data_IF_121281719983
#
_entry.id   IF_121281719983
#
_cell.length_a   1.000
_cell.length_b   1.000
_cell.length_c   1.000
_cell.angle_alpha   90.00
_cell.angle_beta   90.00
_cell.angle_gamma   90.00
#
_symmetry.space_group_name_H-M   'P 1'
#
loop_
_entity.id
_entity.type
_entity.pdbx_description
1 polymer ?
#
# COMPACT_ATOMS: atom_id res chain seq x y z
N UNK A 1 -10.70 5.37 38.76
CA UNK A 1 -9.39 5.41 38.43
C UNK A 1 -8.87 3.68 38.05
N UNK A 2 -9.33 2.68 37.42
CA UNK A 2 -9.32 1.53 36.42
C UNK A 2 -8.13 1.44 35.76
N UNK A 3 -7.18 0.46 36.77
CA UNK A 3 -6.25 0.28 35.88
C UNK A 3 -6.29 -1.19 34.97
N UNK A 4 -5.80 -0.78 33.47
CA UNK A 4 -5.87 -1.68 32.31
C UNK A 4 -4.63 -2.66 32.40
N UNK A 5 -4.71 -3.18 32.31
CA UNK A 5 -3.72 -4.33 32.38
C UNK A 5 -2.75 -4.28 31.32
N UNK A 6 -1.61 -4.49 31.39
CA UNK A 6 -0.18 -4.36 30.09
C UNK A 6 0.04 -6.07 29.82
N UNK A 7 -1.10 -6.03 28.60
CA UNK A 7 0.05 -7.58 28.09
C UNK A 7 -1.73 -7.97 26.81
N UNK A 8 -1.62 -7.28 26.12
CA UNK A 8 -2.32 -7.34 24.70
C UNK A 8 -1.66 -7.29 23.64
N UNK A 9 -0.41 -7.46 23.13
CA UNK A 9 0.19 -6.69 22.40
C UNK A 9 1.58 -8.26 22.08
N UNK A 10 1.46 -9.13 22.71
CA UNK A 10 2.71 -9.92 22.60
C UNK A 10 2.08 -11.32 21.72
N UNK A 11 1.76 -11.09 20.58
CA UNK A 11 1.57 -12.29 19.77
C UNK A 11 3.33 -11.95 19.12
N UNK A 12 3.97 -12.98 18.92
CA UNK A 12 5.23 -12.39 18.15
C UNK A 12 5.12 -12.56 16.36
N UNK A 13 5.09 -11.40 15.65
CA UNK A 13 4.65 -11.48 14.12
C UNK A 13 6.30 -12.05 13.91
N UNK A 14 6.14 -13.33 13.49
CA UNK A 14 7.54 -13.62 13.06
C UNK A 14 7.48 -12.98 12.13
N UNK A 15 8.33 -12.29 12.19
CA UNK A 15 9.10 -11.09 10.88
C UNK A 15 10.14 -12.49 9.47
N UNK A 16 9.23 -13.49 9.66
CA UNK A 16 10.14 -14.34 8.20
C UNK A 16 8.98 -13.53 7.12
N UNK A 17 10.33 -12.35 6.61
CA UNK A 17 9.90 -12.19 5.27
C UNK A 17 9.61 -13.42 4.53
N UNK A 18 8.08 -13.80 3.11
CA UNK A 18 8.42 -15.14 2.13
C UNK A 18 7.74 -14.36 0.83
N UNK A 19 8.24 -15.26 -0.05
CA UNK A 19 7.43 -14.67 -1.32
C UNK A 19 5.72 -14.42 -1.15
N UNK A 20 5.81 -13.62 -1.76
CA UNK A 20 4.16 -12.93 -2.15
C UNK A 20 3.60 -12.70 -3.33
N UNK A 21 4.65 -13.14 -4.19
CA UNK A 21 4.36 -13.63 -5.91
C UNK A 21 5.53 -13.55 -6.74
N UNK A 22 5.13 -12.35 -7.92
CA UNK A 22 6.18 -12.27 -9.23
C UNK A 22 5.57 -11.14 -9.94
N UNK A 23 6.22 -10.30 -9.59
CA UNK A 23 6.55 -8.99 -11.15
C UNK A 23 7.60 -9.49 -11.88
N UNK A 24 6.22 -9.15 -13.31
CA UNK A 24 6.99 -9.04 -14.52
C UNK A 24 7.18 -7.57 -15.11
N UNK A 25 8.06 -6.99 -15.14
CA UNK A 25 8.32 -6.10 -15.70
C UNK A 25 8.89 -6.21 -16.97
N UNK A 26 8.00 -5.21 -18.00
CA UNK A 26 8.95 -4.93 -19.52
C UNK A 26 9.91 -3.96 -19.53
N UNK A 27 10.95 -4.47 -20.23
CA UNK A 27 12.70 -3.60 -19.85
C UNK A 27 12.27 -2.95 -21.62
N UNK A 28 11.54 -2.60 -22.02
CA UNK A 28 11.71 -2.04 -23.53
C UNK A 28 11.42 -3.05 -24.24
N UNK A 29 12.93 -3.05 -25.15
CA UNK A 29 12.79 -3.84 -26.59
C UNK A 29 13.37 -5.43 -25.61
N UNK A 30 14.60 -5.15 -24.30
CA UNK A 30 15.01 -6.59 -23.86
C UNK A 30 14.76 -7.38 -23.29
N UNK A 31 13.07 -7.27 -23.15
CA UNK A 31 11.88 -7.98 -22.72
C UNK A 31 11.34 -7.92 -21.61
N UNK A 32 11.02 -9.12 -21.01
CA UNK A 32 10.42 -8.90 -19.38
C UNK A 32 11.31 -10.12 -18.54
N UNK A 33 11.42 -9.15 -17.47
CA UNK A 33 12.21 -9.20 -16.50
C UNK A 33 11.52 -9.35 -15.30
N UNK A 34 11.77 -10.76 -14.24
CA UNK A 34 10.82 -11.06 -13.40
C UNK A 34 11.74 -10.50 -11.92
N UNK A 35 10.43 -9.82 -11.03
CA UNK A 35 11.25 -9.78 -9.84
C UNK A 35 10.36 -10.12 -8.65
N UNK A 36 11.05 -11.25 -7.81
CA UNK A 36 10.19 -11.95 -6.96
C UNK A 36 9.45 -10.78 -5.79
N UNK A 37 8.21 -10.97 -5.92
CA UNK A 37 8.36 -10.21 -4.40
C UNK A 37 7.78 -10.87 -3.05
N UNK A 38 8.57 -10.12 -2.12
CA UNK A 38 8.44 -10.02 -0.89
C UNK A 38 8.37 -9.69 0.25
N UNK A 39 7.55 -10.05 1.25
CA UNK A 39 7.33 -9.43 2.65
C UNK A 39 6.38 -10.18 3.54
N UNK A 40 5.59 -9.64 4.37
CA UNK A 40 4.86 -9.73 5.18
C UNK A 40 3.71 -9.52 4.90
N UNK A 41 3.73 -8.28 4.15
CA UNK A 41 1.40 -7.93 3.77
C UNK A 41 1.00 -9.14 3.21
N UNK A 42 -0.15 -9.55 3.85
CA UNK A 42 -1.23 -10.62 2.98
C UNK A 42 -1.93 -10.17 1.34
N UNK A 43 -1.81 -11.14 1.12
CA UNK A 43 -3.02 -11.10 -0.20
C UNK A 43 -3.77 -10.93 -0.09
N UNK A 44 -4.77 -10.12 -1.16
CA UNK A 44 -5.91 -9.60 -1.51
C UNK A 44 -6.64 -9.42 0.37
N UNK A 45 -5.89 -8.27 0.73
CA UNK A 45 -6.26 -7.45 2.01
C UNK A 45 -6.21 -8.12 3.30
N UNK A 46 -6.80 -9.26 3.27
CA UNK A 46 -7.40 -10.14 4.79
C UNK A 46 -5.73 -10.11 5.62
N UNK A 47 -6.08 -9.76 6.67
CA UNK A 47 -5.31 -9.55 7.91
C UNK A 47 -4.18 -8.39 7.72
N UNK A 48 -4.53 -7.48 6.47
CA UNK A 48 -3.42 -6.27 6.54
C UNK A 48 -3.58 -5.50 8.34
N UNK A 49 -2.47 -5.21 8.78
CA UNK A 49 -1.55 -4.36 9.64
C UNK A 49 -0.28 -3.66 9.62
N UNK A 50 -0.70 -2.55 10.08
CA UNK A 50 0.93 -1.62 10.83
C UNK A 50 1.83 -2.73 10.94
N UNK A 51 3.09 -2.02 10.25
CA UNK A 51 3.90 -2.60 10.03
C UNK A 51 4.52 -4.11 9.82
N UNK A 52 3.72 -4.43 9.08
CA UNK A 52 3.71 -5.17 7.44
C UNK A 52 4.19 -4.33 6.64
N UNK A 53 4.79 -5.32 5.22
CA UNK A 53 5.86 -4.68 4.13
C UNK A 53 5.61 -5.97 2.83
N UNK A 54 5.61 -5.16 2.33
CA UNK A 54 6.10 -5.76 0.71
C UNK A 54 6.97 -5.09 0.00
N UNK A 55 8.22 -5.76 -0.99
CA UNK A 55 9.13 -5.46 -1.65
C UNK A 55 9.49 -5.95 -2.58
N UNK A 56 10.02 -5.40 -3.61
CA UNK A 56 11.10 -6.28 -4.97
C UNK A 56 11.83 -5.76 -5.25
N UNK A 57 12.78 -6.02 -6.00
CA UNK A 57 14.45 -5.78 -6.54
C UNK A 57 13.86 -5.73 -8.01
N UNK A 58 14.14 -4.43 -8.79
CA UNK A 58 14.17 -4.08 -10.08
C UNK A 58 15.70 -3.12 -10.21
N UNK A 59 15.56 -3.86 -11.87
CA UNK A 59 16.73 -2.87 -12.33
C UNK A 59 15.75 -1.86 -13.81
N UNK A 60 16.39 -0.95 -14.02
CA UNK A 60 16.00 -0.17 -14.86
C UNK A 60 16.67 -0.04 -16.37
N UNK A 61 17.20 -0.71 -17.09
CA UNK A 61 18.01 -0.64 -18.01
C UNK A 61 17.56 0.85 -18.54
N UNK A 62 18.75 1.47 -19.97
CA UNK A 62 18.45 2.51 -20.79
C UNK A 62 17.51 2.02 -21.45
N UNK A 63 16.87 0.90 -22.00
CA UNK A 63 15.75 0.58 -22.79
C UNK A 63 14.59 1.11 -22.46
N UNK A 64 14.02 0.92 -20.70
CA UNK A 64 13.18 1.27 -20.38
C UNK A 64 13.28 2.84 -19.57
N UNK A 65 14.24 3.50 -19.61
CA UNK A 65 13.99 5.18 -19.92
C UNK A 65 13.78 5.80 -21.02
N UNK A 66 14.12 5.00 -22.17
CA UNK A 66 14.37 5.49 -23.55
C UNK A 66 12.72 5.17 -24.09
N UNK A 67 11.89 4.20 -23.73
CA UNK A 67 10.74 3.34 -23.77
C UNK A 67 9.72 4.54 -22.73
N UNK A 68 10.07 4.71 -21.36
CA UNK A 68 9.17 5.47 -21.00
C UNK A 68 9.36 7.29 -21.34
N UNK A 69 10.50 7.67 -22.01
CA UNK A 69 10.93 9.26 -22.11
C UNK A 69 10.22 9.36 -23.55
N UNK A 70 10.05 8.73 -24.29
CA UNK A 70 9.13 8.67 -25.57
C UNK A 70 7.56 8.25 -25.24
N UNK A 71 7.05 7.55 -24.49
CA UNK A 71 5.76 7.61 -24.24
C UNK A 71 5.50 9.17 -23.51
N UNK A 72 6.16 9.48 -22.26
CA UNK A 72 5.85 10.59 -21.30
C UNK A 72 5.79 11.88 -22.26
N UNK A 73 6.80 11.95 -23.11
CA UNK A 73 7.51 13.22 -23.65
C UNK A 73 8.55 14.35 -22.29
N UNK A 74 8.99 13.16 -21.53
CA UNK A 74 9.78 13.75 -20.83
C UNK A 74 10.74 13.63 -21.28
N UNK A 75 11.85 14.54 -21.93
CA UNK A 75 12.71 14.67 -23.06
C UNK A 75 13.73 15.53 -22.00
N UNK A 76 13.90 15.48 -20.84
CA UNK A 76 14.70 15.96 -19.88
C UNK A 76 15.97 15.25 -20.41
N UNK A 77 16.95 16.32 -20.58
CA UNK A 77 18.54 15.78 -20.90
C UNK A 77 18.98 14.93 -20.01
N UNK A 78 18.67 15.03 -18.58
CA UNK A 78 19.22 14.05 -17.86
C UNK A 78 18.99 12.90 -17.92
N UNK A 79 18.11 12.19 -18.77
CA UNK A 79 17.44 10.51 -19.14
C UNK A 79 18.23 10.40 -20.42
N UNK A 80 18.56 11.19 -20.98
CA UNK A 80 19.94 11.09 -22.00
C UNK A 80 20.70 9.84 -21.75
N UNK A 81 21.93 9.42 -22.84
CA UNK A 81 22.76 8.37 -22.74
C UNK A 81 24.16 9.03 -22.24
N UNK A 82 24.33 10.53 -22.13
CA UNK A 82 25.28 10.53 -21.08
C UNK A 82 25.38 10.85 -19.62
N UNK A 83 23.79 11.03 -18.67
CA UNK A 83 23.84 11.00 -17.83
C UNK A 83 23.03 9.67 -17.36
N UNK A 84 22.20 9.22 -17.83
CA UNK A 84 21.67 7.74 -17.75
C UNK A 84 20.46 7.62 -16.42
N UNK A 85 20.08 8.91 -15.84
CA UNK A 85 19.63 9.06 -14.67
C UNK A 85 17.90 8.51 -14.97
N UNK A 86 18.02 7.68 -14.29
CA UNK A 86 16.25 7.45 -14.35
C UNK A 86 15.32 8.00 -14.15
N UNK A 87 14.25 8.26 -14.64
CA UNK A 87 13.23 9.30 -14.25
C UNK A 87 12.43 8.75 -13.17
N UNK A 88 12.64 9.73 -12.61
CA UNK A 88 11.86 9.57 -11.29
C UNK A 88 10.67 8.87 -10.84
N UNK A 89 9.51 9.39 -11.99
CA UNK A 89 8.31 8.77 -11.97
C UNK A 89 8.04 7.37 -12.48
N UNK A 90 8.95 7.28 -13.09
CA UNK A 90 9.33 5.35 -13.80
C UNK A 90 10.11 4.85 -12.66
N UNK A 91 10.92 5.60 -11.40
CA UNK A 91 11.19 5.03 -10.16
C UNK A 91 9.66 4.24 -9.33
N UNK A 92 9.12 5.44 -9.48
CA UNK A 92 7.42 5.27 -8.78
C UNK A 92 6.55 4.10 -9.31
N UNK A 93 6.69 4.47 -10.42
CA UNK A 93 5.84 3.22 -11.26
C UNK A 93 5.48 1.85 -10.58
N UNK A 94 7.06 1.65 -10.22
CA UNK A 94 6.78 0.34 -9.35
C UNK A 94 6.09 0.22 -8.28
N UNK A 95 5.12 1.21 -7.07
CA UNK A 95 4.37 1.02 -6.09
C UNK A 95 3.10 0.90 -6.49
N UNK A 96 2.64 1.40 -7.59
CA UNK A 96 1.00 0.59 -7.91
C UNK A 96 1.35 -0.55 -8.62
N UNK A 97 2.73 -0.61 -9.08
CA UNK A 97 2.41 -2.71 -9.66
C UNK A 97 3.03 -3.11 -8.43
N UNK A 98 3.62 -2.88 -7.34
CA UNK A 98 3.73 -3.80 -6.31
C UNK A 98 2.42 -3.98 -5.54
N UNK A 99 1.63 -2.85 -5.08
CA UNK A 99 0.35 -2.68 -4.41
C UNK A 99 -0.54 -3.74 -5.49
N UNK A 100 -0.81 -3.35 -6.54
CA UNK A 100 -1.48 -4.74 -7.98
C UNK A 100 -1.54 -5.82 -7.23
N UNK A 101 0.17 -6.68 -7.45
CA UNK A 101 0.57 -7.65 -6.95
C UNK A 101 -0.10 -8.25 -5.51
N UNK A 102 -0.26 -7.70 -4.67
CA UNK A 102 -0.62 -8.51 -3.76
C UNK A 102 -2.01 -7.93 -3.00
N UNK A 103 -2.47 -6.82 -3.29
CA UNK A 103 -4.05 -6.18 -3.25
C UNK A 103 -4.36 -6.01 -4.02
N UNK A 104 -5.19 -7.41 -5.24
CA UNK A 104 -6.45 -7.03 -6.57
C UNK A 104 -7.10 -6.12 -6.23
N UNK A 105 -7.78 -5.25 -6.98
CA UNK A 105 -8.66 -4.27 -6.99
C UNK A 105 -8.32 -2.98 -5.99
N UNK A 106 -7.30 -2.90 -5.69
CA UNK A 106 -6.58 -1.75 -4.89
C UNK A 106 -6.75 -0.63 -5.92
N UNK A 107 -7.65 0.74 -5.18
CA UNK A 107 -7.71 2.03 -5.92
C UNK A 107 -6.11 2.82 -5.44
N UNK A 108 -5.11 3.01 -5.75
CA UNK A 108 -4.22 4.10 -5.56
C UNK A 108 -4.44 5.61 -5.38
N UNK A 109 -4.62 6.21 -4.11
CA UNK A 109 -5.54 7.34 -4.34
C UNK A 109 -4.61 8.63 -4.03
N UNK A 110 -3.61 8.29 -3.58
CA UNK A 110 -2.54 9.94 -3.78
C UNK A 110 -1.47 9.61 -3.51
N UNK A 111 -0.05 9.85 -3.51
CA UNK A 111 1.07 9.90 -3.77
C UNK A 111 1.97 10.95 -3.59
N UNK A 112 2.83 11.43 -2.08
CA UNK A 112 3.67 12.21 -2.17
C UNK A 112 4.94 11.64 -1.79
N UNK A 113 6.17 12.42 -3.10
CA UNK A 113 7.03 11.79 -3.26
C UNK A 113 8.42 12.98 -2.82
N UNK A 114 9.59 12.30 -2.93
CA UNK A 114 10.81 13.13 -2.51
C UNK A 114 12.19 12.46 -3.23
N UNK A 115 12.34 13.14 -3.80
CA UNK A 115 13.96 12.43 -4.89
C UNK A 115 14.96 12.95 -4.16
N UNK A 116 15.68 11.83 -3.54
CA UNK A 116 16.69 13.05 -3.01
C UNK A 116 17.94 12.36 -3.41
N UNK A 117 18.35 11.32 -4.28
CA UNK A 117 19.36 11.55 -4.91
C UNK A 117 19.12 10.33 -6.17
N UNK A 118 20.04 10.90 -7.05
CA UNK A 118 19.91 9.97 -8.72
C UNK A 118 19.91 8.64 -8.76
N UNK A 119 19.27 7.94 -9.41
CA UNK A 119 19.26 6.49 -9.76
C UNK A 119 19.49 6.61 -11.07
N UNK A 120 20.56 5.25 -11.23
CA UNK A 120 21.28 5.69 -12.72
C UNK A 120 20.93 3.76 -13.59
N UNK A 121 20.34 3.97 -14.91
CA UNK A 121 20.33 3.06 -15.70
C UNK A 121 21.16 1.57 -15.29
N UNK A 122 20.77 0.59 -14.77
CA UNK A 122 21.29 -0.92 -14.62
C UNK A 122 21.92 -0.74 -13.51
N UNK A 123 21.46 0.02 -12.41
CA UNK A 123 21.37 -0.30 -10.83
C UNK A 123 19.65 -0.83 -10.73
N UNK A 124 20.54 -2.12 -9.34
CA UNK A 124 19.51 -2.72 -9.10
C UNK A 124 18.67 -1.73 -7.76
N UNK A 125 17.71 -1.78 -7.84
CA UNK A 125 16.85 -0.66 -6.69
C UNK A 125 15.92 -2.16 -5.99
N UNK A 126 16.14 -1.84 -4.57
CA UNK A 126 15.11 -2.48 -3.58
C UNK A 126 13.61 -1.76 -3.72
N UNK A 127 12.85 -1.56 -4.01
CA UNK A 127 11.32 -0.99 -4.02
C UNK A 127 10.73 -1.57 -2.64
N UNK A 128 10.26 -0.58 -1.56
CA UNK A 128 9.34 -1.14 -0.52
C UNK A 128 8.09 -0.47 -0.19
N UNK A 129 7.18 -1.21 0.14
CA UNK A 129 6.04 -0.52 0.49
C UNK A 129 5.90 -0.85 2.43
N UNK A 130 6.06 0.19 2.91
CA UNK A 130 5.40 -0.23 4.41
C UNK A 130 4.27 0.35 5.18
N UNK A 131 3.53 -0.59 5.22
CA UNK A 131 2.03 -0.40 6.03
C UNK A 131 2.36 0.74 7.33
N UNK A 132 1.83 1.83 7.74
CA UNK A 132 2.12 2.64 8.68
C UNK A 132 0.87 2.97 9.00
N UNK A 133 -0.44 2.64 8.63
CA UNK A 133 -1.66 3.34 8.89
C UNK A 133 -2.87 2.01 8.10
N UNK A 134 -3.51 1.45 9.19
CA UNK A 134 -5.18 1.31 8.85
C UNK A 134 -6.42 1.52 9.27
N UNK A 135 -7.30 1.82 7.94
CA UNK A 135 -8.37 2.66 8.76
C UNK A 135 -9.74 1.56 7.88
N UNK A 136 -10.64 1.40 8.68
CA UNK A 136 -12.03 0.52 8.03
C UNK A 136 -13.32 1.82 7.80
N UNK A 137 -13.29 1.61 6.43
CA UNK A 137 -14.39 2.49 6.34
C UNK A 137 -16.12 1.43 5.81
N UNK A 138 -17.13 1.99 6.32
CA UNK A 138 -18.25 1.53 6.01
C UNK A 138 -18.56 2.51 4.54
N UNK A 139 -18.87 1.35 3.67
CA UNK A 139 -19.43 2.60 2.36
C UNK A 139 -21.13 2.28 2.58
N UNK A 140 -21.37 3.52 2.53
CA UNK A 140 -23.12 3.86 2.24
C UNK A 140 -23.44 4.00 0.69
N UNK A 141 -24.24 3.11 0.14
CA UNK A 141 -24.85 2.99 -1.08
C UNK A 141 -25.73 3.83 -1.19
N UNK A 142 -25.99 4.87 -1.91
CA UNK A 142 -26.64 6.11 -1.95
C UNK A 142 -27.30 5.47 -3.07
N UNK A 143 -28.12 5.01 -3.21
CA UNK A 143 -29.54 4.68 -3.94
C UNK A 143 -29.52 5.95 -4.90
N UNK A 144 -29.45 5.77 -6.41
CA UNK A 144 -29.74 6.62 -7.53
C UNK A 144 -30.69 6.03 -7.83
N UNK A 145 -32.09 6.87 -7.49
CA UNK A 145 -33.64 6.32 -8.09
C UNK A 145 -34.15 6.10 -6.84
N UNK A 146 -34.90 6.67 -5.88
CA UNK A 146 -36.20 6.22 -5.47
C UNK A 146 -37.04 7.63 -4.42
N UNK A 147 -37.65 8.40 -5.52
CA UNK A 147 -38.44 9.21 -4.73
C UNK A 147 -39.67 7.89 -4.64
N UNK A 148 -39.22 7.56 -3.32
CA UNK A 148 -40.67 6.77 -2.74
C UNK A 148 -39.92 6.85 -1.39
N UNK A 149 -40.90 7.63 -0.33
CA UNK A 149 -40.78 7.66 1.24
C UNK A 149 -40.89 6.29 1.31
N UNK A 150 -39.97 6.04 2.80
CA UNK A 150 -40.22 4.81 3.69
C UNK A 150 -38.69 3.98 3.36
N UNK A 151 -37.89 4.32 4.46
CA UNK A 151 -36.97 2.87 4.94
C UNK A 151 -35.43 2.95 4.48
N UNK A 152 -34.65 2.80 5.74
CA UNK A 152 -33.32 2.58 5.36
C UNK A 152 -32.55 2.46 4.30
N UNK A 153 -31.57 3.21 3.79
CA UNK A 153 -30.49 2.64 3.10
C UNK A 153 -29.62 1.42 3.71
N UNK A 154 -29.51 0.59 3.59
CA UNK A 154 -28.24 -0.16 3.93
C UNK A 154 -27.58 -0.16 3.34
N UNK A 155 -26.26 0.01 4.21
CA UNK A 155 -25.19 -0.24 3.14
C UNK A 155 -24.02 -1.18 3.84
N UNK A 156 -23.24 -2.29 3.31
CA UNK A 156 -22.71 -3.63 3.93
C UNK A 156 -21.42 -3.81 3.12
N UNK A 157 -20.90 -2.42 2.80
CA UNK A 157 -19.05 -3.21 2.68
C UNK A 157 -17.89 -2.58 3.28
N UNK A 158 -17.13 -3.37 3.60
CA UNK A 158 -16.50 -2.44 4.59
C UNK A 158 -15.04 -2.43 3.60
N UNK A 159 -14.43 -1.13 3.26
CA UNK A 159 -13.46 -0.37 2.83
C UNK A 159 -11.93 -0.33 3.51
N UNK A 160 -11.14 -0.99 3.16
CA UNK A 160 -10.09 -1.05 4.25
C UNK A 160 -9.05 0.19 3.09
N UNK A 161 -8.72 1.34 4.04
CA UNK A 161 -7.68 2.44 3.73
C UNK A 161 -6.61 1.97 4.58
N UNK A 162 -5.48 2.05 3.36
CA UNK A 162 -4.43 1.76 3.77
C UNK A 162 -3.29 3.21 3.72
N UNK A 163 -2.21 3.68 4.87
CA UNK A 163 -1.47 4.40 4.47
C UNK A 163 -0.08 3.66 4.54
N UNK A 164 0.43 4.19 3.70
CA UNK A 164 2.17 3.89 4.13
C UNK A 164 3.14 4.48 3.01
N UNK A 165 4.52 4.12 4.23
CA UNK A 165 5.86 5.03 3.41
C UNK A 165 6.33 3.68 2.16
N UNK A 166 7.04 4.86 1.70
CA UNK A 166 7.53 4.44 -0.02
C UNK A 166 9.01 4.68 -0.01
N UNK A 167 9.83 3.88 -0.11
CA UNK A 167 11.31 3.34 -0.22
C UNK A 167 11.77 3.07 -1.23
N UNK A 168 13.14 3.27 -2.10
CA UNK A 168 13.83 3.27 -3.11
C UNK A 168 15.23 3.18 -2.13
N UNK A 169 15.72 1.68 -2.26
CA UNK A 169 16.99 1.46 -1.64
C UNK A 169 17.95 1.27 -2.69
N UNK A 170 19.08 1.82 -3.05
CA UNK A 170 20.12 0.96 -3.91
C UNK A 170 20.79 0.04 -3.68
N UNK A 171 20.93 -1.52 -4.02
CA UNK A 171 21.66 -2.41 -3.28
C UNK A 171 22.97 -2.58 -3.85
N UNK A 172 23.71 -1.63 -4.83
CA UNK A 172 25.28 -1.94 -5.08
C UNK A 172 25.54 -0.54 -5.01
N UNK A 173 26.64 -0.22 -4.12
CA UNK A 173 27.83 1.12 -4.27
C UNK A 173 26.85 2.46 -3.94
N UNK A 174 26.04 2.12 -3.12
CA UNK A 174 25.35 3.65 -1.87
C UNK A 174 24.07 3.92 -1.73
N UNK A 175 23.60 4.48 -1.02
CA UNK A 175 21.90 4.78 -0.79
C UNK A 175 21.65 5.35 -2.55
N UNK A 176 20.32 5.45 -2.53
CA UNK A 176 19.79 6.44 -3.23
C UNK A 176 18.23 6.01 -2.35
N UNK A 177 17.47 6.93 -1.84
CA UNK A 177 16.09 7.32 -1.53
C UNK A 177 15.33 8.11 -2.44
N UNK A 178 14.47 7.09 -3.08
CA UNK A 178 12.93 7.94 -3.60
C UNK A 178 12.11 7.85 -2.12
N UNK A 179 11.81 8.39 -1.47
CA UNK A 179 10.89 8.16 0.06
C UNK A 179 9.58 8.75 -0.43
N UNK A 180 8.78 8.24 -0.22
CA UNK A 180 7.20 8.90 0.12
C UNK A 180 6.16 8.20 0.78
N UNK A 181 5.03 9.01 0.62
CA UNK A 181 3.45 8.82 1.50
C UNK A 181 2.91 8.36 0.27
N UNK A 182 2.16 7.09 0.65
CA UNK A 182 0.72 6.63 -0.21
C UNK A 182 -0.21 6.35 0.50
N UNK A 183 -1.45 6.49 -0.10
CA UNK A 183 -2.50 6.02 0.34
C UNK A 183 -2.94 5.22 -0.90
N UNK A 184 -4.17 3.98 0.08
CA UNK A 184 -4.43 3.14 -1.25
C UNK A 184 -5.45 2.71 -0.60
N UNK A 185 -6.83 2.32 -1.53
CA UNK A 185 -8.01 1.52 -0.43
C UNK A 185 -8.82 0.33 -1.42
N UNK A 186 -8.54 -1.23 -0.75
CA UNK A 186 -8.65 -2.12 -0.84
C UNK A 186 -10.46 -2.02 -0.34
N UNK A 187 -11.17 -3.31 -1.67
CA UNK A 187 -12.34 -3.34 -1.34
C UNK A 187 -12.49 -4.87 -0.67
N UNK A 188 -13.07 -5.29 0.28
CA UNK A 188 -13.43 -6.54 0.66
C UNK A 188 -12.24 -6.89 2.00
N UNK A 189 -12.34 -6.12 2.70
CA UNK A 189 -11.59 -6.72 4.43
C UNK A 189 -12.62 -7.20 5.60
N UNK A 190 -12.90 -8.54 5.17
CA UNK A 190 -13.62 -9.82 6.28
C UNK A 190 -12.18 -9.58 6.87
N UNK A 191 -11.57 -8.69 7.82
CA UNK A 191 -10.54 -9.16 8.37
C UNK A 191 -10.63 -7.52 9.89
N UNK A 192 -11.51 -7.17 10.05
CA UNK A 192 -12.01 -5.87 10.96
C UNK A 192 -13.03 -6.47 11.95
N UNK A 193 -13.29 -8.08 11.86
CA UNK A 193 -13.82 -8.98 13.17
C UNK A 193 -13.79 -8.62 14.71
N UNK A 194 -12.38 -8.06 14.70
CA UNK A 194 -11.87 -7.70 16.44
C UNK A 194 -11.85 -6.43 16.81
N UNK A 195 -12.51 -5.25 16.11
CA UNK A 195 -12.56 -3.58 16.91
C UNK A 195 -13.60 -3.28 16.82
N UNK A 196 -15.02 -4.02 16.82
CA UNK A 196 -16.03 -3.51 17.63
C UNK A 196 -16.27 -4.85 18.72
N UNK A 197 -15.63 -3.65 19.53
CA UNK A 197 -16.41 -4.28 21.02
C UNK A 197 -17.37 -3.61 21.09
N UNK A 198 -18.49 -4.36 21.04
CA UNK A 198 -19.54 -4.38 22.03
C UNK A 198 -19.67 -3.67 22.73
N UNK A 199 -19.86 -1.99 22.80
CA UNK A 199 -21.35 -1.78 23.89
C UNK A 199 -22.32 -2.55 23.91
N UNK A 200 -21.80 -3.95 24.78
CA UNK A 200 -23.13 -4.17 25.21
C UNK A 200 -24.01 -3.27 25.96
N UNK A 201 -25.24 -3.66 25.84
CA UNK A 201 -26.04 -3.00 26.75
C UNK A 201 -26.05 -4.24 28.16
N UNK A 202 -26.26 -3.31 29.20
CA UNK A 202 -26.68 -3.69 30.53
C UNK A 202 -27.20 -2.45 30.98
N UNK A 203 -28.83 -3.02 31.26
CA UNK A 203 -29.21 -3.54 32.29
C UNK A 203 -29.15 -3.59 33.86
N UNK A 204 -29.23 -2.41 34.39
CA UNK A 204 -29.47 -2.36 35.67
C UNK A 204 -31.02 -1.73 36.27
N UNK A 205 -31.74 -2.44 36.14
CA UNK A 205 -33.28 -2.57 37.05
C UNK A 205 -32.52 -2.33 38.75
N UNK A 206 -32.85 -1.20 39.47
CA UNK A 206 -32.77 -1.35 40.87
C UNK A 206 -32.84 0.09 41.65
N UNK A 207 -33.70 0.55 42.02
CA UNK A 207 -34.64 1.03 43.00
C UNK A 207 -33.65 2.41 43.87
N UNK A 208 -33.87 3.13 43.91
CA UNK A 208 -33.79 4.34 45.42
C UNK A 208 -34.54 5.55 45.33
N UNK A 209 -35.13 5.42 46.79
CA UNK A 209 -36.41 5.71 46.99
C UNK A 209 -36.09 7.13 48.00
N UNK A 210 -36.14 8.42 47.35
CA UNK A 210 -36.63 9.32 48.41
C UNK A 210 -37.39 10.59 48.45
N UNK A 211 -38.19 10.42 49.32
CA UNK A 211 -39.55 11.31 50.15
C UNK A 211 -39.36 12.27 49.19
#
# INVERSE_FOLDING_TARGET
>A
MIRLSKNAFNTPIINISKPLGVLQFKNGDEGTVEGLVEGTLPMNGVGVATGQFAEVKRTFPQSSIEAFTSLTGDSNPIHSSSSKIVPGILLCSTFPSLLSCILPDCVYRSQTLKFASPVFAGQEVLVRIDVNNVKALRVARKNLDTQTQGDEAVARENVLVLKFETSVLRVKDGICVLAGVGEAVVKGGLGLAELVEERGGGGEDGEDDVR
#
